data_IF_903637427340
#
_entry.id   IF_903637427340
#
_cell.length_a   1.000
_cell.length_b   1.000
_cell.length_c   1.000
_cell.angle_alpha   90.00
_cell.angle_beta   90.00
_cell.angle_gamma   90.00
#
_symmetry.space_group_name_H-M   'P 1'
#
loop_
_entity.id
_entity.type
_entity.pdbx_description
1 polymer ?
2 non-polymer ?
3 non-polymer ?
4 water ?
#
# COMPACT_ATOMS: atom_id res chain seq x y z
N UNK A 1 0.25 -6.86 -4.14
CA UNK A 1 -0.11 -7.01 -5.57
C UNK A 1 0.95 -7.74 -6.41
N UNK A 2 2.20 -7.77 -5.97
CA UNK A 2 3.37 -8.38 -6.64
C UNK A 2 4.49 -8.62 -5.62
N UNK A 3 5.69 -9.12 -6.03
CA UNK A 3 6.69 -9.65 -5.10
C UNK A 3 7.34 -8.59 -4.17
N UNK A 4 7.30 -7.33 -4.57
CA UNK A 4 7.78 -6.22 -3.73
C UNK A 4 6.86 -6.04 -2.54
N UNK A 5 5.56 -6.07 -2.81
CA UNK A 5 4.51 -5.94 -1.78
C UNK A 5 4.50 -7.18 -0.89
N UNK A 6 4.79 -8.35 -1.45
CA UNK A 6 4.95 -9.62 -0.69
C UNK A 6 6.03 -9.49 0.40
N UNK A 7 7.20 -9.04 0.02
CA UNK A 7 8.33 -8.88 0.98
C UNK A 7 7.94 -7.84 2.03
N UNK A 8 7.41 -6.70 1.60
CA UNK A 8 7.01 -5.63 2.54
C UNK A 8 6.00 -6.16 3.55
N UNK A 9 4.97 -6.90 3.08
CA UNK A 9 3.92 -7.45 3.98
C UNK A 9 4.54 -8.42 4.99
N UNK A 10 5.48 -9.24 4.56
CA UNK A 10 6.16 -10.23 5.43
C UNK A 10 6.90 -9.51 6.57
N UNK A 11 7.53 -8.39 6.26
CA UNK A 11 8.21 -7.54 7.28
C UNK A 11 7.16 -6.91 8.18
N UNK A 12 6.10 -6.29 7.63
CA UNK A 12 5.13 -5.58 8.47
C UNK A 12 4.45 -6.55 9.43
N UNK A 13 4.13 -7.76 8.97
CA UNK A 13 3.26 -8.66 9.76
C UNK A 13 4.01 -9.24 10.96
N UNK A 14 5.34 -9.24 10.97
CA UNK A 14 6.09 -9.88 12.07
C UNK A 14 7.07 -8.91 12.75
N UNK A 15 7.50 -7.83 12.08
CA UNK A 15 8.65 -7.03 12.57
C UNK A 15 8.25 -5.58 12.82
N UNK A 16 6.98 -5.26 13.00
CA UNK A 16 6.57 -3.87 13.33
C UNK A 16 5.68 -3.87 14.56
N UNK A 17 5.78 -2.76 15.30
CA UNK A 17 4.87 -2.42 16.41
C UNK A 17 4.43 -0.99 16.19
N UNK A 18 3.38 -0.57 16.88
CA UNK A 18 2.99 0.87 16.90
C UNK A 18 3.64 1.47 18.16
N UNK A 19 4.54 2.43 17.95
CA UNK A 19 5.20 3.14 19.07
C UNK A 19 4.51 4.49 19.27
N UNK A 20 4.28 4.87 20.53
CA UNK A 20 3.67 6.17 20.87
C UNK A 20 4.58 6.89 21.88
N UNK A 21 5.05 8.08 21.51
CA UNK A 21 5.82 8.98 22.40
C UNK A 21 4.93 10.22 22.62
N UNK A 22 5.45 11.21 23.32
CA UNK A 22 4.78 12.53 23.49
C UNK A 22 4.73 13.30 22.17
N UNK A 23 5.50 12.88 21.17
CA UNK A 23 5.58 13.54 19.83
C UNK A 23 4.70 12.84 18.79
N UNK A 24 4.00 11.75 19.14
CA UNK A 24 3.04 11.10 18.25
C UNK A 24 3.12 9.57 18.21
N UNK A 25 2.36 9.01 17.29
CA UNK A 25 2.37 7.57 16.91
C UNK A 25 3.30 7.36 15.72
N UNK A 26 4.16 6.35 15.80
CA UNK A 26 5.14 6.00 14.75
C UNK A 26 5.05 4.50 14.45
N UNK A 27 5.21 4.18 13.18
CA UNK A 27 5.64 2.83 12.75
C UNK A 27 7.03 2.61 13.37
N UNK A 28 7.22 1.45 13.99
CA UNK A 28 8.51 1.11 14.63
C UNK A 28 8.90 -0.28 14.14
N UNK A 29 10.08 -0.36 13.54
CA UNK A 29 10.67 -1.61 13.02
C UNK A 29 11.47 -2.30 14.13
N UNK A 30 11.09 -3.55 14.39
CA UNK A 30 11.87 -4.41 15.29
C UNK A 30 12.90 -5.16 14.47
N UNK A 31 14.15 -5.19 14.93
CA UNK A 31 15.27 -5.73 14.10
C UNK A 31 15.72 -7.10 14.61
N UNK A 32 15.89 -7.26 15.91
CA UNK A 32 16.29 -8.56 16.51
C UNK A 32 16.11 -8.41 18.01
N UNK A 33 15.96 -9.54 18.70
CA UNK A 33 15.86 -9.59 20.19
C UNK A 33 14.81 -8.54 20.60
N UNK A 34 15.16 -7.55 21.44
CA UNK A 34 14.17 -6.54 21.92
C UNK A 34 14.61 -5.18 21.36
N UNK A 35 15.36 -5.19 20.27
CA UNK A 35 15.98 -3.98 19.66
C UNK A 35 15.11 -3.54 18.48
N UNK A 36 14.75 -2.26 18.45
CA UNK A 36 13.93 -1.66 17.38
C UNK A 36 14.52 -0.29 17.00
N UNK A 37 14.00 0.30 15.94
CA UNK A 37 14.44 1.62 15.48
C UNK A 37 13.23 2.53 15.32
N UNK A 38 13.49 3.82 15.45
CA UNK A 38 12.43 4.86 15.29
C UNK A 38 13.14 6.14 14.88
N UNK A 39 12.49 7.09 14.17
CA UNK A 39 13.14 8.37 13.92
C UNK A 39 13.49 9.13 15.20
N UNK A 40 14.68 9.75 15.20
CA UNK A 40 15.19 10.45 16.39
C UNK A 40 14.23 11.57 16.82
N UNK A 41 13.52 12.21 15.88
CA UNK A 41 12.53 13.27 16.21
C UNK A 41 11.32 12.73 16.98
N UNK A 42 11.15 11.43 17.16
CA UNK A 42 10.13 10.87 18.10
C UNK A 42 10.45 11.19 19.56
N UNK A 43 11.70 11.55 19.88
CA UNK A 43 12.14 11.97 21.23
C UNK A 43 11.81 10.89 22.27
N UNK A 44 12.29 9.67 22.03
CA UNK A 44 12.07 8.55 22.96
C UNK A 44 12.60 8.92 24.34
N UNK A 45 11.81 8.64 25.39
CA UNK A 45 12.25 8.82 26.78
C UNK A 45 12.42 7.53 27.53
N UNK A 46 12.19 7.55 28.84
CA UNK A 46 12.40 6.41 29.74
C UNK A 46 11.26 5.38 29.59
N UNK A 47 10.08 5.86 29.16
CA UNK A 47 8.84 5.06 28.96
C UNK A 47 8.30 5.37 27.55
N UNK A 48 7.82 4.33 26.88
CA UNK A 48 7.20 4.44 25.55
C UNK A 48 5.97 3.53 25.54
N UNK A 49 4.99 3.79 24.69
CA UNK A 49 3.84 2.87 24.52
C UNK A 49 4.10 2.03 23.29
N UNK A 50 3.97 0.70 23.41
CA UNK A 50 4.20 -0.28 22.32
C UNK A 50 2.86 -1.02 22.17
N UNK A 51 2.16 -0.77 21.08
CA UNK A 51 0.82 -1.38 20.84
C UNK A 51 -0.05 -1.06 22.06
N UNK A 52 0.01 0.19 22.52
CA UNK A 52 -0.79 0.80 23.62
C UNK A 52 -0.47 0.19 24.99
N UNK A 53 0.68 -0.42 25.16
CA UNK A 53 1.13 -0.98 26.46
C UNK A 53 2.35 -0.20 26.95
N UNK A 54 2.26 0.26 28.18
CA UNK A 54 3.36 1.02 28.83
C UNK A 54 4.58 0.13 28.95
N UNK A 55 5.70 0.59 28.38
CA UNK A 55 6.93 -0.21 28.21
C UNK A 55 8.18 0.59 28.64
N UNK A 56 9.00 0.01 29.48
CA UNK A 56 10.23 0.67 29.94
C UNK A 56 11.21 0.62 28.79
N UNK A 57 11.91 1.72 28.56
CA UNK A 57 13.06 1.79 27.60
C UNK A 57 14.34 1.40 28.34
N UNK A 58 14.99 0.28 27.97
CA UNK A 58 16.22 -0.20 28.66
C UNK A 58 17.43 0.57 28.15
N UNK A 59 17.44 1.02 26.90
CA UNK A 59 18.52 1.82 26.30
C UNK A 59 17.96 2.54 25.08
N UNK A 60 18.44 3.74 24.80
CA UNK A 60 18.08 4.48 23.57
C UNK A 60 19.32 5.25 23.10
N UNK A 61 19.68 5.14 21.82
CA UNK A 61 20.89 5.79 21.29
C UNK A 61 20.54 6.46 19.96
N UNK A 62 20.61 7.78 19.94
CA UNK A 62 20.47 8.60 18.73
C UNK A 62 21.77 8.51 17.94
N UNK A 63 21.75 7.83 16.83
CA UNK A 63 23.01 7.57 16.06
C UNK A 63 23.49 8.85 15.38
N UNK A 64 24.81 9.01 15.31
CA UNK A 64 25.45 10.08 14.52
C UNK A 64 26.62 9.43 13.77
N UNK A 65 27.01 9.94 12.63
CA UNK A 65 28.18 9.41 11.92
C UNK A 65 29.47 9.90 12.60
N UNK A 66 30.61 9.46 12.06
CA UNK A 66 31.91 9.73 12.72
C UNK A 66 32.34 11.17 12.43
N UNK A 67 31.63 11.91 11.59
CA UNK A 67 31.75 13.42 11.52
C UNK A 67 30.89 14.09 12.60
N UNK A 68 30.21 13.33 13.48
CA UNK A 68 29.30 13.86 14.52
C UNK A 68 28.14 14.58 13.80
N UNK A 69 27.66 13.99 12.69
CA UNK A 69 26.46 14.46 11.97
C UNK A 69 25.25 13.54 12.28
N UNK A 70 24.11 14.13 12.55
CA UNK A 70 22.84 13.41 12.80
C UNK A 70 22.60 12.35 11.70
N UNK A 71 22.20 11.13 12.08
CA UNK A 71 21.66 10.13 11.11
C UNK A 71 20.13 9.99 11.21
N UNK A 72 19.47 10.54 12.22
CA UNK A 72 17.98 10.53 12.40
C UNK A 72 17.45 9.15 12.76
N UNK A 73 18.32 8.20 13.12
CA UNK A 73 17.91 6.86 13.60
C UNK A 73 18.17 6.82 15.10
N UNK A 74 17.16 6.46 15.89
CA UNK A 74 17.37 6.05 17.30
C UNK A 74 17.17 4.54 17.42
N UNK A 75 18.12 3.86 18.06
CA UNK A 75 18.05 2.41 18.34
C UNK A 75 17.54 2.31 19.76
N UNK A 76 16.44 1.60 19.93
CA UNK A 76 15.78 1.46 21.25
C UNK A 76 15.81 0.01 21.68
N UNK A 77 16.23 -0.29 22.91
CA UNK A 77 16.01 -1.63 23.48
C UNK A 77 14.81 -1.57 24.43
N UNK A 78 13.81 -2.41 24.20
CA UNK A 78 12.50 -2.36 24.89
C UNK A 78 12.48 -3.41 26.01
N UNK A 79 11.91 -3.09 27.15
CA UNK A 79 11.66 -4.11 28.22
C UNK A 79 10.39 -4.89 27.90
N UNK A 80 10.47 -5.70 26.86
CA UNK A 80 9.34 -6.45 26.30
C UNK A 80 9.55 -7.94 26.63
N UNK A 81 8.47 -8.71 26.76
CA UNK A 81 8.51 -10.13 27.15
C UNK A 81 8.65 -11.02 25.94
N UNK A 82 8.96 -10.47 24.77
CA UNK A 82 8.96 -11.24 23.52
C UNK A 82 10.03 -10.65 22.61
N UNK A 83 10.74 -11.50 21.87
CA UNK A 83 11.75 -11.08 20.88
C UNK A 83 11.12 -10.91 19.50
N UNK A 84 11.75 -10.07 18.69
CA UNK A 84 11.43 -9.93 17.25
C UNK A 84 12.15 -11.05 16.49
N UNK A 85 11.53 -11.51 15.42
CA UNK A 85 12.25 -12.30 14.40
C UNK A 85 13.53 -11.55 14.04
N UNK A 86 14.66 -12.22 13.94
CA UNK A 86 15.93 -11.58 13.55
C UNK A 86 15.92 -11.35 12.04
N UNK A 87 15.91 -10.09 11.62
CA UNK A 87 15.89 -9.67 10.20
C UNK A 87 17.21 -8.98 9.81
N UNK A 88 18.25 -9.10 10.64
CA UNK A 88 19.52 -8.39 10.31
C UNK A 88 20.11 -8.84 8.98
N UNK A 89 19.88 -10.08 8.52
CA UNK A 89 20.43 -10.56 7.22
C UNK A 89 19.72 -9.91 6.03
N UNK A 90 18.66 -9.13 6.24
CA UNK A 90 17.98 -8.35 5.18
C UNK A 90 18.50 -6.91 5.11
N UNK A 91 19.46 -6.52 5.95
CA UNK A 91 19.98 -5.14 5.98
C UNK A 91 21.17 -5.04 5.02
N UNK A 92 21.23 -3.98 4.21
CA UNK A 92 22.38 -3.73 3.36
C UNK A 92 23.66 -3.46 4.15
N UNK A 93 24.78 -3.87 3.56
CA UNK A 93 26.08 -3.61 4.22
C UNK A 93 26.60 -2.20 3.89
N UNK A 94 26.26 -1.65 2.73
CA UNK A 94 26.83 -0.36 2.27
C UNK A 94 25.74 0.61 1.79
N UNK A 95 26.10 1.89 1.69
CA UNK A 95 25.23 2.95 1.13
C UNK A 95 24.99 2.63 -0.36
N UNK A 96 23.79 2.81 -0.87
CA UNK A 96 23.46 2.39 -2.24
C UNK A 96 22.21 3.10 -2.73
N UNK A 97 21.98 3.08 -4.04
CA UNK A 97 20.71 3.41 -4.71
C UNK A 97 19.95 2.09 -4.95
N UNK A 98 18.64 2.17 -5.12
CA UNK A 98 17.76 0.99 -5.27
C UNK A 98 16.71 1.27 -6.34
N UNK A 99 16.22 0.21 -6.99
CA UNK A 99 15.01 0.32 -7.82
C UNK A 99 13.78 -0.25 -7.07
N UNK A 100 12.62 0.30 -7.38
CA UNK A 100 11.32 -0.36 -7.14
C UNK A 100 11.14 -0.62 -5.64
N UNK A 101 11.18 0.41 -4.82
CA UNK A 101 10.99 0.29 -3.35
C UNK A 101 9.52 0.48 -2.96
N UNK A 102 9.16 -0.04 -1.80
CA UNK A 102 7.83 0.09 -1.15
C UNK A 102 8.09 0.73 0.19
N UNK A 103 7.25 1.70 0.54
CA UNK A 103 7.18 2.33 1.87
C UNK A 103 5.93 1.78 2.55
N UNK A 104 6.10 1.13 3.71
CA UNK A 104 4.98 0.50 4.44
C UNK A 104 4.80 1.15 5.81
N UNK A 105 3.55 1.41 6.19
CA UNK A 105 3.18 2.15 7.42
C UNK A 105 2.08 1.39 8.10
N UNK A 106 2.14 1.31 9.42
CA UNK A 106 1.05 0.74 10.20
C UNK A 106 0.87 1.53 11.49
N UNK A 107 -0.16 2.39 11.51
CA UNK A 107 -0.54 3.15 12.72
C UNK A 107 -2.05 3.05 12.89
N UNK A 108 -2.60 3.59 14.00
CA UNK A 108 -4.07 3.76 14.21
C UNK A 108 -4.70 4.53 13.04
N UNK A 109 -4.03 5.58 12.56
CA UNK A 109 -4.47 6.49 11.46
C UNK A 109 -4.32 5.79 10.10
N UNK A 110 -3.22 5.06 9.89
CA UNK A 110 -2.89 4.46 8.57
C UNK A 110 -2.55 2.98 8.72
N UNK A 111 -3.53 2.08 8.98
CA UNK A 111 -3.25 0.66 9.09
C UNK A 111 -3.10 0.04 7.70
N UNK A 112 -2.17 -0.92 7.62
CA UNK A 112 -1.98 -1.76 6.43
C UNK A 112 -1.79 -0.90 5.17
N UNK A 113 -0.96 0.13 5.27
CA UNK A 113 -0.67 1.07 4.16
C UNK A 113 0.64 0.71 3.47
N UNK A 114 0.60 0.53 2.16
CA UNK A 114 1.78 0.16 1.33
C UNK A 114 1.83 1.14 0.15
N UNK A 115 2.96 1.77 -0.11
CA UNK A 115 3.13 2.79 -1.19
C UNK A 115 4.26 2.38 -2.10
N UNK A 116 4.04 2.15 -3.42
CA UNK A 116 5.15 1.89 -4.33
C UNK A 116 5.81 3.25 -4.64
N UNK A 117 6.97 3.49 -4.07
CA UNK A 117 7.64 4.82 -4.19
C UNK A 117 8.59 4.83 -5.37
N UNK A 118 8.91 3.70 -5.99
CA UNK A 118 9.74 3.60 -7.18
C UNK A 118 11.22 3.74 -6.85
N UNK A 119 11.93 4.50 -7.67
CA UNK A 119 13.41 4.60 -7.64
C UNK A 119 13.87 5.35 -6.37
N UNK A 120 14.88 4.81 -5.70
CA UNK A 120 15.45 5.40 -4.47
C UNK A 120 16.90 5.85 -4.73
N UNK A 121 17.17 7.14 -4.54
CA UNK A 121 18.48 7.79 -4.74
C UNK A 121 19.25 7.80 -3.41
N UNK A 122 20.53 7.45 -3.45
CA UNK A 122 21.47 7.79 -2.34
C UNK A 122 21.65 9.31 -2.38
N UNK A 123 20.84 10.04 -1.65
CA UNK A 123 20.77 11.53 -1.70
C UNK A 123 21.94 12.13 -0.90
N UNK A 124 22.25 11.52 0.24
CA UNK A 124 23.37 11.91 1.13
C UNK A 124 22.96 12.97 2.12
N UNK A 125 23.45 14.20 1.93
CA UNK A 125 23.17 15.32 2.86
C UNK A 125 21.76 15.87 2.65
N UNK A 126 21.07 16.11 3.77
CA UNK A 126 19.79 16.83 3.82
C UNK A 126 19.79 17.70 5.06
N UNK A 127 19.36 18.94 4.87
CA UNK A 127 18.95 19.81 5.99
C UNK A 127 17.51 19.47 6.37
N UNK A 128 17.35 18.58 7.35
CA UNK A 128 16.07 17.99 7.73
C UNK A 128 15.48 18.74 8.92
N UNK A 129 14.44 19.55 8.69
CA UNK A 129 13.87 20.40 9.77
C UNK A 129 14.92 21.31 10.41
N UNK A 130 15.87 21.82 9.65
CA UNK A 130 16.97 22.65 10.19
C UNK A 130 18.18 21.86 10.70
N UNK A 131 18.16 20.52 10.69
CA UNK A 131 19.25 19.70 11.26
C UNK A 131 20.06 19.07 10.14
N UNK A 132 21.36 19.38 9.96
CA UNK A 132 22.18 18.68 8.97
C UNK A 132 22.11 17.16 9.24
N UNK A 133 21.81 16.41 8.22
CA UNK A 133 21.58 14.93 8.34
C UNK A 133 22.33 14.22 7.21
N UNK A 134 22.94 13.06 7.47
CA UNK A 134 23.66 12.29 6.43
C UNK A 134 22.94 10.97 6.15
N UNK A 135 23.41 10.25 5.15
CA UNK A 135 22.88 8.89 4.76
C UNK A 135 21.39 8.91 4.47
N UNK A 136 20.91 9.95 3.77
CA UNK A 136 19.47 10.09 3.38
C UNK A 136 19.24 9.46 2.01
N UNK A 137 18.18 8.67 1.94
CA UNK A 137 17.61 8.09 0.71
C UNK A 137 16.43 8.99 0.28
N UNK A 138 16.24 9.19 -1.02
CA UNK A 138 15.13 10.05 -1.53
C UNK A 138 14.32 9.27 -2.54
N UNK A 139 13.02 9.43 -2.46
CA UNK A 139 12.04 8.87 -3.43
C UNK A 139 11.07 9.97 -3.81
N UNK A 140 10.57 9.88 -5.03
CA UNK A 140 9.70 10.92 -5.62
C UNK A 140 8.28 10.52 -5.34
N UNK A 141 7.87 10.58 -4.07
CA UNK A 141 6.44 10.40 -3.67
C UNK A 141 6.11 11.45 -2.63
N UNK A 142 4.93 12.10 -2.76
CA UNK A 142 4.41 13.06 -1.80
C UNK A 142 3.88 12.45 -0.49
N UNK A 143 4.86 12.03 0.32
CA UNK A 143 4.64 11.50 1.68
C UNK A 143 4.13 12.63 2.60
N UNK A 144 3.44 12.24 3.68
CA UNK A 144 2.70 13.14 4.60
C UNK A 144 3.05 12.75 6.02
N UNK A 145 2.73 13.68 6.94
CA UNK A 145 2.67 13.42 8.39
C UNK A 145 1.83 12.15 8.59
N UNK A 146 2.33 11.31 9.48
CA UNK A 146 1.76 9.99 9.76
C UNK A 146 2.60 8.86 9.17
N UNK A 147 3.53 9.14 8.26
CA UNK A 147 4.32 8.08 7.59
C UNK A 147 5.71 7.92 8.24
N UNK A 148 6.08 8.79 9.18
CA UNK A 148 7.42 8.72 9.81
C UNK A 148 7.54 7.40 10.57
N UNK A 149 8.70 6.76 10.38
CA UNK A 149 8.98 5.42 10.92
C UNK A 149 8.63 4.34 9.91
N UNK A 150 7.96 4.69 8.81
CA UNK A 150 7.56 3.70 7.82
C UNK A 150 8.77 2.98 7.27
N UNK A 151 8.58 1.71 6.90
CA UNK A 151 9.71 0.85 6.49
C UNK A 151 9.84 0.94 4.98
N UNK A 152 11.05 1.18 4.52
CA UNK A 152 11.39 1.17 3.08
C UNK A 152 12.11 -0.15 2.75
N UNK A 153 11.51 -0.93 1.84
CA UNK A 153 12.02 -2.24 1.42
C UNK A 153 12.16 -2.30 -0.10
N UNK A 154 13.04 -3.17 -0.55
CA UNK A 154 12.99 -3.76 -1.90
C UNK A 154 12.72 -5.26 -1.69
N UNK A 155 12.54 -6.02 -2.77
CA UNK A 155 12.59 -7.51 -2.64
C UNK A 155 13.95 -7.88 -2.01
N UNK A 156 13.86 -8.48 -0.85
CA UNK A 156 14.96 -9.12 -0.15
C UNK A 156 15.68 -8.16 0.74
N UNK A 157 15.43 -6.82 0.68
CA UNK A 157 16.20 -5.90 1.55
C UNK A 157 15.32 -4.88 2.30
N UNK A 158 15.67 -4.68 3.56
CA UNK A 158 15.09 -3.60 4.42
C UNK A 158 16.12 -2.47 4.45
N UNK A 159 15.83 -1.34 3.76
CA UNK A 159 16.92 -0.39 3.42
C UNK A 159 16.82 0.92 4.21
N UNK A 160 15.72 1.23 4.88
CA UNK A 160 15.58 2.55 5.54
C UNK A 160 14.28 2.70 6.32
N UNK A 161 14.17 3.81 7.04
CA UNK A 161 12.92 4.22 7.71
C UNK A 161 12.66 5.69 7.32
N UNK A 162 11.40 5.95 6.96
CA UNK A 162 10.92 7.27 6.51
C UNK A 162 11.11 8.29 7.64
N UNK A 163 11.70 9.46 7.35
CA UNK A 163 11.96 10.49 8.39
C UNK A 163 11.48 11.89 7.95
N UNK A 164 11.03 12.09 6.71
CA UNK A 164 10.51 13.41 6.33
C UNK A 164 10.11 13.53 4.88
N UNK A 165 9.73 14.74 4.49
CA UNK A 165 9.33 15.01 3.10
C UNK A 165 9.32 16.49 2.84
N UNK A 166 9.25 16.90 1.58
CA UNK A 166 9.14 18.35 1.24
C UNK A 166 7.86 18.60 0.44
N UNK A 167 6.89 17.69 0.50
CA UNK A 167 5.63 17.83 -0.25
C UNK A 167 5.65 17.10 -1.58
N UNK A 168 6.80 17.01 -2.27
CA UNK A 168 6.97 16.30 -3.57
C UNK A 168 7.86 15.05 -3.44
N UNK A 169 8.91 15.17 -2.63
CA UNK A 169 9.83 14.05 -2.29
C UNK A 169 9.64 13.59 -0.84
N UNK A 170 9.97 12.32 -0.63
CA UNK A 170 10.10 11.70 0.70
C UNK A 170 11.53 11.30 0.96
N UNK A 171 11.90 11.25 2.22
CA UNK A 171 13.29 11.01 2.67
C UNK A 171 13.31 9.92 3.75
N UNK A 172 14.25 9.00 3.60
CA UNK A 172 14.44 7.93 4.60
C UNK A 172 15.87 7.96 5.11
N UNK A 173 16.05 7.58 6.36
CA UNK A 173 17.40 7.30 6.93
C UNK A 173 17.80 5.86 6.60
N UNK A 174 19.02 5.67 6.11
CA UNK A 174 19.52 4.33 5.77
C UNK A 174 19.55 3.45 7.01
N UNK A 175 19.19 2.19 6.83
CA UNK A 175 19.60 1.15 7.80
C UNK A 175 20.80 0.38 7.20
N UNK A 176 21.82 0.21 8.01
CA UNK A 176 23.02 -0.55 7.66
C UNK A 176 23.21 -1.69 8.66
N UNK A 177 23.66 -2.82 8.15
CA UNK A 177 23.97 -4.01 8.99
C UNK A 177 24.85 -3.64 10.19
N UNK A 178 25.83 -2.76 9.97
CA UNK A 178 26.83 -2.37 11.01
C UNK A 178 26.20 -1.64 12.19
N UNK A 179 24.97 -1.14 12.08
CA UNK A 179 24.32 -0.49 13.24
C UNK A 179 23.92 -1.53 14.29
N UNK A 180 23.84 -2.83 13.96
CA UNK A 180 23.13 -3.84 14.80
C UNK A 180 23.98 -5.08 15.06
N UNK A 181 25.31 -4.94 15.01
CA UNK A 181 26.27 -5.99 15.46
C UNK A 181 26.24 -6.01 17.01
N UNK A 182 26.35 -7.21 17.61
CA UNK A 182 26.19 -7.46 19.08
C UNK A 182 27.29 -8.42 19.59
N UNK B 2 -7.14 10.87 6.33
CA UNK B 2 -8.49 11.54 6.44
C UNK B 2 -9.62 10.52 6.51
N UNK B 3 -10.85 10.88 6.07
CA UNK B 3 -11.93 9.91 5.92
C UNK B 3 -11.73 8.99 4.69
N UNK B 4 -10.74 9.29 3.83
CA UNK B 4 -10.41 8.47 2.66
C UNK B 4 -10.03 7.04 3.03
N UNK B 5 -9.20 6.85 4.07
CA UNK B 5 -8.84 5.50 4.61
C UNK B 5 -10.04 4.77 5.23
N UNK B 6 -10.85 5.46 6.07
CA UNK B 6 -12.12 4.91 6.60
C UNK B 6 -13.01 4.40 5.46
N UNK B 7 -13.19 5.24 4.43
CA UNK B 7 -14.09 4.91 3.31
C UNK B 7 -13.60 3.64 2.61
N UNK B 8 -12.30 3.61 2.30
CA UNK B 8 -11.68 2.47 1.59
C UNK B 8 -11.92 1.20 2.42
N UNK B 9 -11.71 1.29 3.75
CA UNK B 9 -11.87 0.09 4.65
C UNK B 9 -13.33 -0.33 4.70
N UNK B 10 -14.28 0.61 4.72
CA UNK B 10 -15.74 0.38 4.77
C UNK B 10 -16.20 -0.39 3.52
N UNK B 11 -15.68 0.02 2.36
CA UNK B 11 -15.97 -0.66 1.07
C UNK B 11 -15.33 -2.05 1.05
N UNK B 12 -14.07 -2.15 1.48
CA UNK B 12 -13.29 -3.42 1.55
C UNK B 12 -14.06 -4.45 2.41
N UNK B 13 -14.54 -4.06 3.60
CA UNK B 13 -15.05 -5.01 4.62
C UNK B 13 -16.39 -5.61 4.16
N UNK B 14 -17.29 -4.81 3.60
CA UNK B 14 -18.64 -5.29 3.21
C UNK B 14 -18.75 -5.65 1.71
N UNK B 15 -17.96 -5.03 0.82
CA UNK B 15 -18.23 -5.13 -0.64
C UNK B 15 -17.10 -5.79 -1.44
N UNK B 16 -16.07 -6.33 -0.83
CA UNK B 16 -14.91 -6.91 -1.57
C UNK B 16 -14.78 -8.39 -1.22
N UNK B 17 -14.75 -9.26 -2.24
CA UNK B 17 -14.58 -10.72 -2.10
C UNK B 17 -13.37 -11.16 -2.92
N UNK B 18 -12.87 -12.37 -2.63
CA UNK B 18 -11.76 -12.97 -3.42
C UNK B 18 -12.40 -13.84 -4.52
N UNK B 19 -12.20 -13.48 -5.78
CA UNK B 19 -12.74 -14.27 -6.91
C UNK B 19 -11.59 -15.08 -7.50
N UNK B 20 -11.81 -16.36 -7.82
CA UNK B 20 -10.75 -17.19 -8.44
C UNK B 20 -11.35 -17.81 -9.72
N UNK B 21 -10.74 -17.45 -10.84
CA UNK B 21 -11.03 -17.99 -12.19
C UNK B 21 -9.93 -19.00 -12.55
N UNK B 22 -10.00 -19.54 -13.76
CA UNK B 22 -8.91 -20.39 -14.33
C UNK B 22 -7.57 -19.66 -14.25
N UNK B 23 -7.58 -18.32 -14.24
CA UNK B 23 -6.35 -17.47 -14.27
C UNK B 23 -5.79 -17.21 -12.86
N UNK B 24 -6.53 -17.48 -11.81
CA UNK B 24 -6.10 -17.26 -10.42
C UNK B 24 -6.99 -16.25 -9.71
N UNK B 25 -6.41 -15.52 -8.76
CA UNK B 25 -7.22 -14.76 -7.75
C UNK B 25 -7.25 -13.29 -8.16
N UNK B 26 -8.44 -12.72 -7.99
CA UNK B 26 -8.73 -11.32 -8.34
C UNK B 26 -9.55 -10.70 -7.20
N UNK B 27 -9.23 -9.45 -6.86
CA UNK B 27 -10.06 -8.63 -5.98
C UNK B 27 -11.39 -8.31 -6.70
N UNK B 28 -12.49 -8.72 -6.13
CA UNK B 28 -13.80 -8.55 -6.81
C UNK B 28 -14.63 -7.56 -5.99
N UNK B 29 -15.26 -6.60 -6.66
CA UNK B 29 -16.21 -5.68 -5.99
C UNK B 29 -17.65 -6.13 -6.22
N UNK B 30 -18.38 -6.38 -5.12
CA UNK B 30 -19.82 -6.56 -5.16
C UNK B 30 -20.51 -5.20 -5.12
N UNK B 31 -21.48 -4.97 -6.00
CA UNK B 31 -22.09 -3.63 -6.21
C UNK B 31 -23.49 -3.61 -5.59
N UNK B 32 -24.29 -4.63 -5.82
CA UNK B 32 -25.67 -4.73 -5.30
C UNK B 32 -26.22 -6.13 -5.58
N UNK B 33 -27.23 -6.59 -4.81
CA UNK B 33 -27.84 -7.92 -5.07
C UNK B 33 -26.74 -8.98 -5.22
N UNK B 34 -26.73 -9.72 -6.33
CA UNK B 34 -25.64 -10.71 -6.58
C UNK B 34 -24.85 -10.25 -7.81
N UNK B 35 -24.76 -8.94 -8.00
CA UNK B 35 -24.03 -8.31 -9.14
C UNK B 35 -22.67 -7.81 -8.65
N UNK B 36 -21.61 -8.23 -9.33
CA UNK B 36 -20.20 -7.84 -8.99
C UNK B 36 -19.45 -7.50 -10.27
N UNK B 37 -18.27 -6.92 -10.12
CA UNK B 37 -17.39 -6.57 -11.26
C UNK B 37 -16.00 -7.12 -11.04
N UNK B 38 -15.36 -7.43 -12.17
CA UNK B 38 -13.99 -8.03 -12.20
C UNK B 38 -13.40 -7.58 -13.52
N UNK B 39 -12.07 -7.44 -13.65
CA UNK B 39 -11.48 -7.14 -14.94
C UNK B 39 -11.77 -8.20 -15.99
N UNK B 40 -11.99 -7.75 -17.23
CA UNK B 40 -12.34 -8.69 -18.34
C UNK B 40 -11.21 -9.71 -18.54
N UNK B 41 -9.95 -9.34 -18.29
CA UNK B 41 -8.79 -10.28 -18.45
C UNK B 41 -8.84 -11.44 -17.44
N UNK B 42 -9.73 -11.45 -16.44
CA UNK B 42 -9.87 -12.59 -15.49
C UNK B 42 -10.45 -13.81 -16.20
N UNK B 43 -11.14 -13.61 -17.33
CA UNK B 43 -11.64 -14.74 -18.15
C UNK B 43 -12.62 -15.58 -17.34
N UNK B 44 -13.66 -14.91 -16.87
CA UNK B 44 -14.75 -15.56 -16.10
C UNK B 44 -15.45 -16.61 -16.96
N UNK B 45 -15.61 -17.79 -16.38
CA UNK B 45 -16.32 -18.90 -17.04
C UNK B 45 -17.70 -19.12 -16.49
N UNK B 46 -18.12 -20.38 -16.52
CA UNK B 46 -19.46 -20.79 -16.05
C UNK B 46 -19.48 -20.88 -14.52
N UNK B 47 -18.32 -21.18 -13.95
CA UNK B 47 -18.12 -21.41 -12.50
C UNK B 47 -16.97 -20.51 -12.06
N UNK B 48 -17.15 -19.91 -10.90
CA UNK B 48 -16.10 -19.11 -10.21
C UNK B 48 -16.05 -19.53 -8.73
N UNK B 49 -14.90 -19.32 -8.09
CA UNK B 49 -14.75 -19.44 -6.62
C UNK B 49 -14.87 -18.05 -6.00
N UNK B 50 -15.77 -17.91 -5.05
CA UNK B 50 -15.97 -16.64 -4.26
C UNK B 50 -15.60 -16.96 -2.81
N UNK B 51 -14.48 -16.45 -2.33
CA UNK B 51 -13.96 -16.78 -0.98
C UNK B 51 -13.89 -18.30 -0.82
N UNK B 52 -13.38 -18.98 -1.85
CA UNK B 52 -13.03 -20.43 -1.87
C UNK B 52 -14.29 -21.30 -1.98
N UNK B 53 -15.46 -20.72 -2.24
CA UNK B 53 -16.74 -21.45 -2.48
C UNK B 53 -17.04 -21.51 -3.99
N UNK B 54 -17.13 -22.71 -4.56
CA UNK B 54 -17.64 -22.95 -5.94
C UNK B 54 -19.01 -22.29 -6.14
N UNK B 55 -19.13 -21.39 -7.15
CA UNK B 55 -20.32 -20.50 -7.36
C UNK B 55 -20.64 -20.48 -8.85
N UNK B 56 -21.87 -20.85 -9.22
CA UNK B 56 -22.31 -20.71 -10.61
C UNK B 56 -22.32 -19.22 -10.96
N UNK B 57 -21.77 -18.90 -12.13
CA UNK B 57 -21.94 -17.55 -12.75
C UNK B 57 -23.17 -17.60 -13.66
N UNK B 58 -24.23 -16.91 -13.27
CA UNK B 58 -25.51 -16.95 -14.02
C UNK B 58 -25.39 -16.13 -15.30
N UNK B 59 -24.60 -15.06 -15.25
CA UNK B 59 -24.45 -14.14 -16.40
C UNK B 59 -23.11 -13.45 -16.28
N UNK B 60 -22.50 -13.19 -17.44
CA UNK B 60 -21.24 -12.41 -17.52
C UNK B 60 -21.35 -11.51 -18.75
N UNK B 61 -21.11 -10.22 -18.57
CA UNK B 61 -21.13 -9.21 -19.66
C UNK B 61 -19.79 -8.48 -19.69
N UNK B 62 -19.01 -8.70 -20.76
CA UNK B 62 -17.75 -7.98 -21.02
C UNK B 62 -18.12 -6.61 -21.57
N UNK B 63 -18.10 -5.57 -20.74
CA UNK B 63 -18.69 -4.26 -21.13
C UNK B 63 -17.94 -3.61 -22.29
N UNK B 64 -18.72 -3.00 -23.19
CA UNK B 64 -18.24 -2.14 -24.29
C UNK B 64 -19.11 -0.89 -24.32
N UNK B 65 -18.57 0.23 -24.78
CA UNK B 65 -19.35 1.50 -24.84
C UNK B 65 -20.09 1.59 -26.18
N UNK B 66 -20.75 2.70 -26.42
CA UNK B 66 -21.60 2.86 -27.63
C UNK B 66 -20.78 3.13 -28.88
N UNK B 67 -19.46 3.32 -28.77
CA UNK B 67 -18.53 3.29 -29.93
C UNK B 67 -18.10 1.85 -30.22
N UNK B 68 -18.64 0.87 -29.47
CA UNK B 68 -18.28 -0.56 -29.59
C UNK B 68 -16.80 -0.75 -29.23
N UNK B 69 -16.36 -0.06 -28.19
CA UNK B 69 -14.97 -0.16 -27.70
C UNK B 69 -14.97 -0.82 -26.32
N UNK B 70 -14.02 -1.71 -26.12
CA UNK B 70 -13.74 -2.38 -24.83
C UNK B 70 -13.69 -1.37 -23.68
N UNK B 71 -14.28 -1.75 -22.53
CA UNK B 71 -14.11 -1.00 -21.25
C UNK B 71 -13.32 -1.82 -20.19
N UNK B 72 -13.04 -3.08 -20.47
CA UNK B 72 -12.21 -3.97 -19.62
C UNK B 72 -12.87 -4.27 -18.28
N UNK B 73 -14.17 -4.06 -18.16
CA UNK B 73 -14.97 -4.45 -16.95
C UNK B 73 -15.88 -5.56 -17.39
N UNK B 74 -15.94 -6.64 -16.62
CA UNK B 74 -16.96 -7.66 -16.78
C UNK B 74 -17.92 -7.58 -15.58
N UNK B 75 -19.22 -7.45 -15.87
CA UNK B 75 -20.28 -7.52 -14.84
C UNK B 75 -20.74 -8.96 -14.73
N UNK B 76 -20.74 -9.54 -13.53
CA UNK B 76 -21.20 -10.94 -13.29
C UNK B 76 -22.44 -10.92 -12.37
N UNK B 77 -23.35 -11.88 -12.59
CA UNK B 77 -24.49 -12.21 -11.70
C UNK B 77 -24.21 -13.58 -11.12
N UNK B 78 -24.10 -13.67 -9.79
CA UNK B 78 -23.59 -14.89 -9.09
C UNK B 78 -24.80 -15.66 -8.51
N UNK B 79 -24.76 -17.00 -8.59
CA UNK B 79 -25.69 -17.91 -7.88
C UNK B 79 -25.23 -18.12 -6.43
N UNK B 80 -25.58 -17.19 -5.53
CA UNK B 80 -25.25 -17.25 -4.08
C UNK B 80 -26.36 -16.57 -3.25
N UNK B 81 -26.53 -17.05 -2.02
CA UNK B 81 -27.59 -16.60 -1.09
C UNK B 81 -27.29 -15.15 -0.65
N UNK B 82 -26.04 -14.87 -0.30
CA UNK B 82 -25.58 -13.54 0.19
C UNK B 82 -25.93 -12.48 -0.86
N UNK B 83 -26.56 -11.40 -0.42
CA UNK B 83 -26.73 -10.16 -1.22
C UNK B 83 -25.65 -9.14 -0.80
N UNK B 84 -25.08 -8.43 -1.77
CA UNK B 84 -24.09 -7.37 -1.50
C UNK B 84 -24.79 -6.10 -1.00
N UNK B 85 -24.16 -5.42 -0.05
CA UNK B 85 -24.59 -4.07 0.39
C UNK B 85 -24.61 -3.15 -0.84
N UNK B 86 -25.77 -2.53 -1.14
CA UNK B 86 -25.88 -1.63 -2.31
C UNK B 86 -24.97 -0.41 -2.13
N UNK B 87 -24.06 -0.17 -3.08
CA UNK B 87 -23.11 0.98 -3.10
C UNK B 87 -23.25 1.77 -4.40
N UNK B 88 -24.32 1.56 -5.14
CA UNK B 88 -24.55 2.29 -6.42
C UNK B 88 -24.56 3.81 -6.23
N UNK B 89 -25.01 4.29 -5.06
CA UNK B 89 -25.03 5.73 -4.75
C UNK B 89 -23.63 6.32 -4.56
N UNK B 90 -22.56 5.49 -4.49
CA UNK B 90 -21.15 5.95 -4.40
C UNK B 90 -20.42 5.89 -5.76
N UNK B 91 -21.13 5.54 -6.83
CA UNK B 91 -20.52 5.47 -8.21
C UNK B 91 -20.70 6.83 -8.88
N UNK B 92 -19.62 7.36 -9.49
CA UNK B 92 -19.69 8.60 -10.28
C UNK B 92 -20.70 8.49 -11.43
N UNK B 93 -21.36 9.62 -11.68
CA UNK B 93 -22.35 9.73 -12.80
C UNK B 93 -21.58 10.00 -14.09
N UNK B 94 -20.46 10.73 -14.00
CA UNK B 94 -19.68 11.23 -15.15
C UNK B 94 -18.21 10.83 -15.02
N UNK B 95 -17.47 10.92 -16.13
CA UNK B 95 -15.99 10.78 -16.18
C UNK B 95 -15.37 11.98 -15.48
N UNK B 96 -14.26 11.79 -14.75
CA UNK B 96 -13.64 12.87 -13.95
C UNK B 96 -12.20 12.52 -13.58
N UNK B 97 -11.46 13.54 -13.13
CA UNK B 97 -10.14 13.43 -12.44
C UNK B 97 -10.42 13.45 -10.94
N UNK B 98 -9.48 12.94 -10.16
CA UNK B 98 -9.61 12.77 -8.68
C UNK B 98 -8.27 12.97 -7.96
N UNK B 99 -8.35 13.21 -6.65
CA UNK B 99 -7.19 13.51 -5.77
C UNK B 99 -7.11 12.46 -4.67
N UNK B 100 -5.88 12.10 -4.25
CA UNK B 100 -5.62 11.36 -2.99
C UNK B 100 -6.33 10.00 -3.02
N UNK B 101 -6.25 9.28 -4.14
CA UNK B 101 -6.97 8.00 -4.32
C UNK B 101 -6.25 6.89 -3.56
N UNK B 102 -7.00 5.86 -3.20
CA UNK B 102 -6.45 4.63 -2.55
C UNK B 102 -6.91 3.45 -3.40
N UNK B 103 -5.99 2.51 -3.61
CA UNK B 103 -6.24 1.23 -4.30
C UNK B 103 -6.25 0.14 -3.22
N UNK B 104 -7.36 -0.59 -3.10
CA UNK B 104 -7.58 -1.60 -2.04
C UNK B 104 -7.60 -3.02 -2.63
N UNK B 105 -6.59 -3.80 -2.22
CA UNK B 105 -6.29 -5.16 -2.75
C UNK B 105 -6.76 -6.18 -1.73
N UNK B 106 -7.38 -7.24 -2.17
CA UNK B 106 -7.83 -8.30 -1.27
C UNK B 106 -7.76 -9.65 -1.98
N UNK B 107 -6.72 -10.44 -1.66
CA UNK B 107 -6.56 -11.83 -2.18
C UNK B 107 -6.07 -12.71 -1.02
N UNK B 108 -5.92 -13.99 -1.30
CA UNK B 108 -5.36 -14.92 -0.27
C UNK B 108 -3.93 -14.50 0.07
N UNK B 109 -3.17 -14.08 -0.92
CA UNK B 109 -1.75 -13.66 -0.75
C UNK B 109 -1.65 -12.26 -0.12
N UNK B 110 -2.60 -11.36 -0.44
CA UNK B 110 -2.56 -9.92 -0.05
C UNK B 110 -3.90 -9.59 0.61
N UNK B 111 -4.14 -10.06 1.84
CA UNK B 111 -5.41 -9.78 2.50
C UNK B 111 -5.44 -8.33 3.01
N UNK B 112 -6.55 -7.64 2.84
CA UNK B 112 -6.68 -6.27 3.43
C UNK B 112 -5.42 -5.40 3.23
N UNK B 113 -4.95 -5.15 2.00
CA UNK B 113 -3.81 -4.25 1.66
C UNK B 113 -4.32 -2.92 1.04
N UNK B 114 -3.92 -1.77 1.54
CA UNK B 114 -4.33 -0.40 1.07
C UNK B 114 -3.13 0.34 0.48
N UNK B 115 -3.27 0.77 -0.78
CA UNK B 115 -2.17 1.38 -1.56
C UNK B 115 -2.58 2.78 -1.96
N UNK B 116 -2.15 3.83 -1.23
CA UNK B 116 -2.38 5.21 -1.60
C UNK B 116 -1.70 5.42 -2.95
N UNK B 117 -2.46 5.89 -3.93
CA UNK B 117 -1.90 6.11 -5.30
C UNK B 117 -1.85 7.62 -5.59
N UNK B 118 -2.71 8.39 -4.93
CA UNK B 118 -2.72 9.87 -4.97
C UNK B 118 -3.52 10.36 -6.13
N UNK B 119 -2.87 11.11 -7.01
CA UNK B 119 -3.59 11.84 -8.07
C UNK B 119 -3.96 10.85 -9.19
N UNK B 120 -5.21 10.94 -9.58
CA UNK B 120 -5.85 10.10 -10.64
C UNK B 120 -6.34 10.98 -11.80
N UNK B 121 -5.85 10.70 -13.00
CA UNK B 121 -6.22 11.43 -14.25
C UNK B 121 -7.26 10.62 -15.03
N UNK B 122 -8.27 11.29 -15.60
CA UNK B 122 -9.06 10.80 -16.75
C UNK B 122 -8.12 10.70 -17.97
N UNK B 123 -7.57 9.52 -18.19
CA UNK B 123 -6.50 9.28 -19.20
C UNK B 123 -7.21 9.04 -20.54
N UNK B 124 -8.31 8.27 -20.49
CA UNK B 124 -9.21 8.00 -21.60
C UNK B 124 -8.78 6.78 -22.40
N UNK B 125 -8.20 6.97 -23.59
CA UNK B 125 -7.89 5.88 -24.52
C UNK B 125 -6.57 5.23 -24.11
N UNK B 126 -6.55 3.89 -24.12
CA UNK B 126 -5.35 3.07 -23.87
C UNK B 126 -5.41 1.83 -24.75
N UNK B 127 -4.30 1.53 -25.39
CA UNK B 127 -4.12 0.22 -26.04
C UNK B 127 -3.65 -0.77 -24.97
N UNK B 128 -4.56 -1.57 -24.45
CA UNK B 128 -4.27 -2.45 -23.30
C UNK B 128 -4.08 -3.90 -23.78
N UNK B 129 -2.83 -4.38 -23.83
CA UNK B 129 -2.55 -5.75 -24.32
C UNK B 129 -2.93 -5.94 -25.78
N UNK B 130 -2.90 -4.87 -26.57
CA UNK B 130 -3.29 -4.86 -27.99
C UNK B 130 -4.77 -4.57 -28.22
N UNK B 131 -5.56 -4.39 -27.16
CA UNK B 131 -7.00 -4.07 -27.30
C UNK B 131 -7.26 -2.59 -27.00
N UNK B 132 -7.81 -1.84 -27.99
CA UNK B 132 -8.25 -0.46 -27.77
C UNK B 132 -9.30 -0.42 -26.65
N UNK B 133 -9.05 0.45 -25.67
CA UNK B 133 -9.83 0.55 -24.42
C UNK B 133 -10.16 2.01 -24.12
N UNK B 134 -11.39 2.24 -23.66
CA UNK B 134 -11.85 3.58 -23.24
C UNK B 134 -11.99 3.67 -21.73
N UNK B 135 -12.14 4.93 -21.29
CA UNK B 135 -12.53 5.32 -19.90
C UNK B 135 -11.50 4.83 -18.89
N UNK B 136 -10.23 4.93 -19.24
CA UNK B 136 -9.10 4.55 -18.35
C UNK B 136 -8.74 5.73 -17.45
N UNK B 137 -8.65 5.42 -16.17
CA UNK B 137 -8.04 6.30 -15.13
C UNK B 137 -6.57 5.94 -14.95
N UNK B 138 -5.69 6.92 -14.72
CA UNK B 138 -4.25 6.66 -14.62
C UNK B 138 -3.72 7.29 -13.31
N UNK B 139 -2.82 6.57 -12.67
CA UNK B 139 -2.06 7.01 -11.46
C UNK B 139 -0.62 6.54 -11.57
N UNK B 140 0.33 7.20 -10.88
CA UNK B 140 1.69 6.67 -10.79
C UNK B 140 1.63 5.31 -10.09
N UNK B 141 2.43 4.37 -10.55
CA UNK B 141 2.51 2.99 -10.01
C UNK B 141 3.83 2.39 -10.46
N UNK B 142 4.97 2.88 -9.91
CA UNK B 142 6.31 2.43 -10.31
C UNK B 142 6.68 1.09 -9.67
N UNK B 143 6.03 0.04 -10.14
CA UNK B 143 6.11 -1.34 -9.62
C UNK B 143 5.55 -2.19 -10.76
N UNK B 144 6.03 -3.42 -10.89
CA UNK B 144 5.42 -4.42 -11.81
C UNK B 144 4.51 -5.27 -10.92
N UNK B 145 3.24 -4.86 -10.85
CA UNK B 145 2.15 -5.58 -10.16
C UNK B 145 1.65 -6.74 -11.04
N UNK B 146 1.15 -7.81 -10.40
CA UNK B 146 0.42 -8.90 -11.05
C UNK B 146 -1.01 -8.49 -11.42
N UNK B 147 -1.81 -9.50 -11.73
CA UNK B 147 -3.13 -9.37 -12.37
C UNK B 147 -4.24 -9.06 -11.36
N UNK B 148 -4.03 -9.24 -10.05
CA UNK B 148 -5.14 -9.43 -9.10
C UNK B 148 -6.01 -8.16 -8.98
N UNK B 149 -5.46 -7.00 -9.30
CA UNK B 149 -6.19 -5.71 -9.26
C UNK B 149 -6.68 -5.33 -7.86
N UNK B 150 -7.73 -4.52 -7.83
CA UNK B 150 -8.17 -3.87 -6.60
C UNK B 150 -9.12 -2.73 -6.88
N UNK B 151 -9.71 -2.23 -5.82
CA UNK B 151 -10.79 -1.23 -5.95
C UNK B 151 -10.20 0.15 -5.70
N UNK B 152 -10.52 1.12 -6.54
CA UNK B 152 -10.02 2.52 -6.40
C UNK B 152 -11.14 3.39 -5.82
N UNK B 153 -10.83 4.06 -4.71
CA UNK B 153 -11.79 4.93 -3.99
C UNK B 153 -11.16 6.28 -3.74
N UNK B 154 -12.03 7.27 -3.59
CA UNK B 154 -11.70 8.57 -2.95
C UNK B 154 -12.65 8.75 -1.80
N UNK B 155 -12.54 9.83 -1.03
CA UNK B 155 -13.58 10.09 -0.01
C UNK B 155 -14.91 10.15 -0.74
N UNK B 156 -15.80 9.25 -0.42
CA UNK B 156 -17.22 9.26 -0.80
C UNK B 156 -17.52 8.63 -2.14
N UNK B 157 -16.51 8.15 -2.89
CA UNK B 157 -16.75 7.60 -4.25
C UNK B 157 -15.96 6.31 -4.49
N UNK B 158 -16.64 5.37 -5.13
CA UNK B 158 -15.98 4.16 -5.71
C UNK B 158 -15.78 4.41 -7.20
N UNK B 159 -14.55 4.68 -7.64
CA UNK B 159 -14.32 5.31 -8.98
C UNK B 159 -13.86 4.30 -10.02
N UNK B 160 -13.34 3.14 -9.65
CA UNK B 160 -12.79 2.24 -10.67
C UNK B 160 -12.23 0.97 -10.09
N UNK B 161 -11.80 0.06 -10.97
CA UNK B 161 -11.07 -1.18 -10.57
C UNK B 161 -9.81 -1.24 -11.42
N UNK B 162 -8.70 -1.61 -10.77
CA UNK B 162 -7.36 -1.69 -11.41
C UNK B 162 -7.34 -2.78 -12.48
N UNK B 163 -6.92 -2.43 -13.69
CA UNK B 163 -6.94 -3.40 -14.83
C UNK B 163 -5.56 -3.59 -15.46
N UNK B 164 -4.55 -2.75 -15.19
CA UNK B 164 -3.23 -2.98 -15.78
C UNK B 164 -2.20 -1.95 -15.37
N UNK B 165 -1.03 -1.99 -16.00
CA UNK B 165 0.00 -0.98 -15.73
C UNK B 165 1.19 -1.20 -16.65
N UNK B 166 2.07 -0.19 -16.76
CA UNK B 166 3.23 -0.23 -17.71
C UNK B 166 4.55 -0.15 -16.94
N UNK B 167 4.56 -0.49 -15.63
CA UNK B 167 5.75 -0.48 -14.74
C UNK B 167 6.07 0.89 -14.16
N UNK B 168 5.54 1.95 -14.74
CA UNK B 168 5.63 3.37 -14.30
C UNK B 168 4.25 3.86 -13.88
N UNK B 169 3.20 3.47 -14.64
CA UNK B 169 1.83 3.96 -14.41
C UNK B 169 0.90 2.77 -14.17
N UNK B 170 -0.17 3.02 -13.43
CA UNK B 170 -1.27 2.09 -13.16
C UNK B 170 -2.55 2.60 -13.81
N UNK B 171 -3.38 1.66 -14.25
CA UNK B 171 -4.59 1.95 -15.06
C UNK B 171 -5.77 1.26 -14.42
N UNK B 172 -6.85 1.99 -14.25
CA UNK B 172 -8.12 1.48 -13.73
C UNK B 172 -9.22 1.75 -14.75
N UNK B 173 -10.17 0.85 -14.87
CA UNK B 173 -11.41 1.03 -15.63
C UNK B 173 -12.38 1.83 -14.76
N UNK B 174 -12.99 2.90 -15.32
CA UNK B 174 -13.96 3.70 -14.57
C UNK B 174 -15.17 2.84 -14.22
N UNK B 175 -15.75 3.04 -13.03
CA UNK B 175 -17.11 2.60 -12.73
C UNK B 175 -18.03 3.84 -12.82
N UNK B 176 -19.12 3.66 -13.55
CA UNK B 176 -20.15 4.72 -13.72
C UNK B 176 -21.48 4.18 -13.24
N UNK B 177 -22.29 5.10 -12.69
CA UNK B 177 -23.61 4.74 -12.16
C UNK B 177 -24.47 4.08 -13.22
N UNK B 178 -24.36 4.57 -14.46
CA UNK B 178 -25.22 4.09 -15.57
C UNK B 178 -24.94 2.63 -15.94
N UNK B 179 -23.85 2.02 -15.48
CA UNK B 179 -23.57 0.61 -15.83
C UNK B 179 -24.49 -0.39 -15.11
N UNK B 180 -25.12 0.08 -14.02
CA UNK B 180 -25.87 -0.73 -13.04
C UNK B 180 -27.32 -0.23 -12.88
N UNK B 181 -27.74 0.81 -13.61
CA UNK B 181 -29.17 1.22 -13.67
C UNK B 181 -29.98 0.21 -14.49
X LIG C 1 -2.18 8.88 2.32
X LIG C 1 -5.74 9.02 3.40
X LIG C 1 -6.77 9.94 3.41
X LIG C 1 -8.04 11.70 2.33
X LIG C 1 -7.05 10.73 2.29
X LIG C 1 -6.29 10.52 1.13
X LIG C 1 -5.26 9.59 1.12
X LIG C 1 -4.98 8.84 2.25
X LIG C 1 -1.10 8.39 1.69
X LIG C 1 -1.79 9.00 3.60
X LIG C 1 -3.66 7.66 2.23
X LIG D 1 -26.03 -4.83 -14.32
X LIG D 1 -26.61 -6.25 -14.38
X LIG D 1 -26.91 -4.03 -13.01
X LIG D 1 -26.74 -3.94 -15.69
#
# INVERSE_FOLDING_TARGET
>A
MGPGFDFAQAIMKKNTVIARTEKGEFTMLGVYDRVAVIPTHASVGEIIYINDVETRVLDACALRDLTDTNLEITIVKLDRNQKFRDIRHFLPRCEDDYNDAVLSVHTSKFPNMYIPVGQVTNYGFLNLGGTPTHRILMYNFPTRAGQCGGVVTTTGKVIGIHVGGNGAQGFAAMLLHSYFTD
>B
MGPGFDFAQAIMKKNTVIARTEKGEFTMLGVYDRVAVIPTHASVGEIIYINDVETRVLDACALRDLTDTNLEITIVKLDRNQKFRDIRHFLPRCEDDYNDAVLSVHTSKFPNMYIPVGQVTNYGFLNLGGTPTHRILMYNFPTRAGQCGGVVTTTGKVIGIHVGGNGAQGFAAMLLHSYFTD
>C hetero
1 T8O C4 C5 C6 N C C1 C2 C3 F F1 S
>D hetero
1 DMS S O C1 C2
#
